data_IF_395075894011
#
_entry.id   IF_395075894011
#
_cell.length_a   1.000
_cell.length_b   1.000
_cell.length_c   1.000
_cell.angle_alpha   90.00
_cell.angle_beta   90.00
_cell.angle_gamma   90.00
#
_symmetry.space_group_name_H-M   'P 1'
#
loop_
_entity.id
_entity.type
_entity.pdbx_description
1 polymer ?
#
# COMPACT_ATOMS: atom_id res chain seq x y z
N UNK A 1 -9.09 -5.50 -12.74
CA UNK A 1 -7.97 -7.14 -12.30
C UNK A 1 -6.79 -6.88 -12.22
N UNK A 2 -6.27 -6.03 -13.60
CA UNK A 2 -4.65 -5.87 -13.17
C UNK A 2 -3.86 -5.11 -12.14
N UNK A 3 -4.48 -3.90 -11.66
CA UNK A 3 -3.90 -3.05 -10.81
C UNK A 3 -3.89 -4.04 -9.74
N UNK A 4 -4.86 -4.60 -9.03
CA UNK A 4 -4.63 -5.53 -7.70
C UNK A 4 -3.63 -6.57 -7.68
N UNK A 5 -3.05 -7.38 -8.70
CA UNK A 5 -2.03 -7.92 -8.72
C UNK A 5 -0.85 -6.67 -9.00
N UNK A 6 -0.78 -5.83 -9.22
CA UNK A 6 0.39 -5.52 -9.72
C UNK A 6 0.64 -4.55 -7.79
N UNK A 7 -0.26 -4.24 -7.76
CA UNK A 7 -0.36 -3.77 -6.19
C UNK A 7 0.27 -5.12 -4.89
N UNK A 8 -0.50 -6.00 -5.46
CA UNK A 8 -0.51 -7.30 -4.70
C UNK A 8 1.31 -7.82 -4.60
N UNK A 9 1.89 -7.84 -5.80
CA UNK A 9 3.60 -7.69 -5.89
C UNK A 9 4.27 -7.20 -5.48
N UNK A 10 3.96 -5.79 -5.99
CA UNK A 10 4.54 -4.55 -4.76
C UNK A 10 4.70 -4.35 -3.34
N UNK A 11 3.52 -5.21 -2.83
CA UNK A 11 3.61 -4.80 -1.39
C UNK A 11 4.22 -6.51 -0.69
N UNK A 12 4.45 -7.52 -1.66
CA UNK A 12 5.23 -8.43 -1.55
C UNK A 12 7.07 -7.82 -1.08
N UNK A 13 7.22 -7.19 -2.10
CA UNK A 13 8.58 -6.75 -2.14
C UNK A 13 8.91 -5.47 -1.33
N UNK A 14 7.91 -4.58 -0.79
CA UNK A 14 7.83 -3.80 0.09
C UNK A 14 7.95 -4.48 1.28
N UNK A 15 7.49 -5.85 1.65
CA UNK A 15 7.80 -6.21 2.97
C UNK A 15 8.65 -7.30 3.15
N UNK A 16 8.99 -7.77 2.38
CA UNK A 16 10.52 -8.11 2.01
C UNK A 16 11.69 -7.08 2.54
N UNK A 17 11.32 -6.02 1.40
CA UNK A 17 12.68 -4.76 1.27
C UNK A 17 12.72 -4.09 3.46
N UNK A 18 11.65 -4.45 4.11
CA UNK A 18 11.71 -4.02 5.33
C UNK A 18 11.36 -4.52 6.50
N UNK A 19 11.43 -5.84 6.28
CA UNK A 19 11.07 -6.97 7.28
C UNK A 19 11.49 -7.90 7.13
N UNK A 20 12.51 -8.22 5.76
CA UNK A 20 12.97 -9.81 5.24
C UNK A 20 14.57 -9.55 6.17
N UNK A 21 14.88 -8.58 6.41
CA UNK A 21 16.42 -8.67 7.07
C UNK A 21 16.67 -8.93 8.34
N UNK A 22 14.87 -9.12 8.98
CA UNK A 22 14.10 -9.49 10.41
C UNK A 22 15.29 -11.02 10.43
N UNK A 23 15.48 -11.38 10.07
CA UNK A 23 15.82 -12.82 9.57
C UNK A 23 17.42 -13.05 10.18
N UNK A 24 17.92 -12.32 9.45
CA UNK A 24 19.50 -11.84 9.20
C UNK A 24 20.23 -10.77 10.01
N UNK A 25 19.68 -10.60 11.50
CA UNK A 25 19.98 -9.79 12.75
C UNK A 25 21.62 -9.66 12.83
N UNK A 26 22.29 -10.68 12.34
CA UNK A 26 23.68 -10.41 12.09
C UNK A 26 24.34 -9.94 10.89
N UNK A 27 23.93 -9.49 9.93
CA UNK A 27 24.05 -8.78 8.70
C UNK A 27 24.21 -7.41 9.26
N UNK A 28 25.76 -6.94 8.37
CA UNK A 28 26.11 -5.53 8.80
C UNK A 28 25.12 -4.61 8.44
N UNK A 29 24.41 -3.78 8.59
CA UNK A 29 23.76 -2.99 8.62
C UNK A 29 23.51 -2.05 7.11
N UNK A 30 24.40 -1.75 6.27
CA UNK A 30 25.20 -0.76 5.62
C UNK A 30 24.90 -1.94 4.15
N UNK A 31 24.92 -3.43 4.44
CA UNK A 31 24.59 -4.48 3.08
C UNK A 31 23.23 -4.46 3.26
N UNK A 32 22.12 -4.52 4.50
CA UNK A 32 21.06 -4.84 4.27
C UNK A 32 20.25 -3.44 3.99
N UNK A 33 20.86 -2.03 4.05
CA UNK A 33 20.19 -1.14 3.78
C UNK A 33 20.18 -0.94 2.07
N UNK A 34 21.63 -1.66 1.80
CA UNK A 34 21.84 -1.43 0.14
C UNK A 34 20.98 -2.70 -0.74
N UNK A 35 20.38 -3.99 0.10
CA UNK A 35 19.67 -4.91 -0.36
C UNK A 35 18.14 -4.19 -0.48
N UNK A 36 17.94 -3.76 0.55
CA UNK A 36 16.48 -3.09 0.95
C UNK A 36 16.45 -1.91 -0.45
N UNK A 37 17.32 -1.42 -0.34
CA UNK A 37 17.28 -0.27 -1.76
C UNK A 37 16.97 -1.13 -2.92
N UNK A 38 17.70 -1.84 -3.52
CA UNK A 38 17.01 -2.71 -4.47
C UNK A 38 15.85 -3.60 -4.82
N UNK A 39 15.80 -3.69 -3.42
CA UNK A 39 14.32 -4.62 -3.93
C UNK A 39 13.07 -3.30 -3.88
N UNK A 40 13.36 -2.21 -3.14
CA UNK A 40 12.10 -0.85 -3.43
C UNK A 40 12.88 -0.86 -4.43
N UNK A 41 13.67 -0.77 -5.35
CA UNK A 41 13.27 -0.64 -6.79
C UNK A 41 12.93 -1.36 -7.57
N UNK A 42 12.50 -2.61 -7.49
CA UNK A 42 12.26 -3.85 -7.81
C UNK A 42 10.44 -3.58 -7.66
N UNK A 43 10.37 -3.04 -6.51
CA UNK A 43 8.48 -3.20 -5.94
C UNK A 43 8.25 -1.70 -6.88
N UNK A 44 8.80 -0.34 -6.98
CA UNK A 44 8.53 0.72 -7.28
C UNK A 44 8.06 0.50 -8.82
N UNK A 45 9.15 -0.83 -9.89
CA UNK A 45 8.83 -0.59 -11.00
C UNK A 45 7.29 -1.34 -11.17
N UNK A 46 6.67 -1.86 -10.20
CA UNK A 46 5.26 -2.59 -10.03
C UNK A 46 4.02 -1.31 -9.50
N UNK A 47 4.37 -0.87 -8.56
CA UNK A 47 4.07 0.19 -8.00
C UNK A 47 3.26 1.33 -8.56
N UNK A 48 4.14 1.99 -9.70
CA UNK A 48 4.35 3.09 -10.31
C UNK A 48 2.84 3.22 -11.76
N UNK A 49 3.41 1.86 -12.79
CA UNK A 49 2.10 1.42 -13.00
C UNK A 49 0.73 0.62 -12.87
N UNK A 50 1.10 0.13 -11.51
CA UNK A 50 -0.39 -0.36 -11.24
C UNK A 50 -1.28 1.02 -10.44
N UNK A 51 -0.94 2.18 -9.97
CA UNK A 51 -1.06 3.13 -9.55
C UNK A 51 -1.60 3.87 -10.65
N UNK A 52 -0.85 4.66 -12.10
CA UNK A 52 -1.34 5.18 -12.56
C UNK A 52 -2.41 4.54 -13.85
N UNK A 53 -2.49 2.68 -13.59
CA UNK A 53 -3.37 1.67 -14.67
C UNK A 53 -5.04 1.99 -13.80
N UNK A 54 -4.54 1.97 -12.57
CA UNK A 54 -5.76 2.06 -11.43
C UNK A 54 -6.60 3.39 -11.20
N UNK A 55 -5.32 4.68 -11.74
CA UNK A 55 -5.95 5.99 -11.28
C UNK A 55 -7.03 6.37 -12.36
N UNK A 56 -7.15 5.53 -13.58
CA UNK A 56 -8.17 5.24 -14.84
C UNK A 56 -9.86 5.04 -14.25
N UNK A 57 -9.69 4.14 -13.08
CA UNK A 57 -11.24 3.74 -12.58
C UNK A 57 -11.18 4.16 -10.98
N UNK A 58 -10.20 4.56 -10.23
CA UNK A 58 -10.51 4.53 -9.04
C UNK A 58 -9.88 6.07 -8.34
N UNK A 59 -10.29 6.75 -7.83
CA UNK A 59 -9.90 8.41 -7.26
C UNK A 59 -8.31 7.66 -6.71
N UNK A 60 -7.09 8.75 -6.24
CA UNK A 60 -6.24 8.46 -5.59
C UNK A 60 -6.52 8.20 -4.04
N UNK A 61 -7.17 8.19 -3.37
CA UNK A 61 -7.67 8.00 -1.88
C UNK A 61 -8.33 5.98 -2.14
N UNK A 62 -9.52 6.00 -2.69
CA UNK A 62 -9.63 4.35 -3.20
C UNK A 62 -7.97 3.39 -3.30
N UNK A 63 -7.26 4.24 -3.84
CA UNK A 63 -6.22 3.23 -4.84
C UNK A 63 -5.46 3.08 -3.17
N UNK A 64 -5.00 4.26 -2.74
CA UNK A 64 -4.07 4.11 -1.33
C UNK A 64 -4.78 2.89 -0.46
N UNK A 65 -6.38 3.24 -0.32
CA UNK A 65 -7.10 2.53 0.43
C UNK A 65 -6.45 0.83 0.24
N UNK A 66 -6.68 -0.01 -0.78
CA UNK A 66 -6.28 -1.00 -1.54
C UNK A 66 -5.10 -1.22 -0.97
N UNK A 67 -4.19 -0.10 -1.23
CA UNK A 67 -2.50 -0.69 -1.05
C UNK A 67 -2.74 -0.46 0.24
N UNK A 68 -3.50 0.09 0.88
CA UNK A 68 -3.25 -0.49 2.83
C UNK A 68 -4.15 -2.12 3.18
N UNK A 69 -5.17 -2.06 2.08
CA UNK A 69 -5.46 -3.85 3.00
C UNK A 69 -4.85 -4.52 2.26
N UNK A 70 -3.95 -4.62 1.10
CA UNK A 70 -3.26 -5.69 0.36
C UNK A 70 -2.12 -5.29 1.35
N UNK A 71 -1.25 -4.62 1.84
CA UNK A 71 -0.28 -4.19 3.06
C UNK A 71 -0.75 -5.59 4.05
N UNK A 72 -1.61 -4.87 4.65
CA UNK A 72 -2.22 -5.58 5.56
C UNK A 72 -1.83 -7.40 5.89
N UNK A 73 -2.96 -7.17 4.64
CA UNK A 73 -2.89 -9.40 4.37
C UNK A 73 -1.64 -9.93 4.21
N UNK A 74 -0.64 -8.90 3.31
CA UNK A 74 0.89 -9.19 2.61
C UNK A 74 1.46 -9.52 3.94
N UNK A 75 1.53 -8.82 4.97
CA UNK A 75 2.12 -8.39 6.46
C UNK A 75 1.65 -9.89 6.76
N UNK A 76 0.59 -9.62 7.46
CA UNK A 76 -0.01 -11.12 8.15
C UNK A 76 0.55 -12.22 7.62
N UNK A 77 0.55 -12.60 6.73
CA UNK A 77 0.68 -13.61 6.22
C UNK A 77 2.62 -13.56 6.03
N UNK A 78 3.54 -12.60 5.78
CA UNK A 78 5.00 -13.02 6.23
C UNK A 78 4.76 -12.85 7.35
N UNK A 79 4.01 -12.33 8.50
CA UNK A 79 4.66 -12.74 9.53
C UNK A 79 4.53 -14.10 10.10
N UNK A 80 3.34 -14.60 9.75
CA UNK A 80 3.06 -16.25 10.29
C UNK A 80 4.06 -17.11 9.40
N UNK A 81 4.49 -16.67 7.93
CA UNK A 81 4.96 -17.88 7.34
C UNK A 81 6.83 -17.23 7.43
N UNK A 82 6.83 -16.68 7.49
CA UNK A 82 8.75 -15.68 7.38
C UNK A 82 9.41 -15.88 8.55
N UNK A 83 8.58 -14.79 9.32
CA UNK A 83 8.91 -14.85 10.60
C UNK A 83 8.93 -15.52 11.51
N UNK A 84 7.13 -16.45 11.49
CA UNK A 84 7.09 -17.50 12.31
C UNK A 84 6.42 -17.15 13.37
N UNK A 85 5.65 -15.84 13.47
CA UNK A 85 5.79 -15.29 14.88
C UNK A 85 4.18 -15.53 14.46
N UNK A 86 3.37 -16.13 15.73
CA UNK A 86 2.06 -16.26 15.57
C UNK A 86 1.25 -14.97 15.64
N UNK A 87 0.46 -14.86 15.18
CA UNK A 87 -0.65 -13.48 15.07
C UNK A 87 -1.65 -13.61 16.55
N UNK A 88 -1.23 -12.62 17.77
CA UNK A 88 -1.92 -13.03 18.60
C UNK A 88 -3.09 -12.19 18.53
N UNK A 89 -4.13 -12.28 19.14
CA UNK A 89 -5.62 -12.12 18.82
C UNK A 89 -5.96 -10.37 19.23
N UNK A 90 -5.01 -9.86 20.40
CA UNK A 90 -4.85 -8.16 19.92
C UNK A 90 -4.47 -7.89 19.13
N UNK A 91 -3.28 -8.42 17.98
CA UNK A 91 -2.64 -7.86 16.47
C UNK A 91 -3.56 -8.12 15.51
N UNK A 92 -4.90 -8.99 15.41
CA UNK A 92 -5.75 -9.23 14.86
C UNK A 92 -7.09 -8.13 14.69
N UNK A 93 -7.57 -7.84 15.89
CA UNK A 93 -8.28 -7.01 16.48
C UNK A 93 -7.93 -5.61 16.28
N UNK A 94 -6.48 -5.06 16.16
CA UNK A 94 -5.76 -3.93 15.91
C UNK A 94 -5.97 -3.88 14.55
N UNK A 95 -5.87 -4.84 13.75
CA UNK A 95 -5.66 -4.86 12.36
C UNK A 95 -7.11 -4.51 11.57
N UNK A 96 -8.12 -5.01 12.37
CA UNK A 96 -9.66 -5.08 12.22
C UNK A 96 -9.87 -3.74 12.32
N UNK A 97 -9.58 -3.40 13.72
CA UNK A 97 -9.35 -1.58 13.85
C UNK A 97 -9.18 -0.59 12.94
N UNK A 98 -7.88 -0.89 12.48
CA UNK A 98 -7.43 0.07 11.49
C UNK A 98 -8.18 -0.33 10.08
N UNK A 99 -8.70 -1.46 9.41
CA UNK A 99 -9.98 -1.41 8.69
C UNK A 99 -10.98 -0.66 8.86
N UNK A 100 -11.33 -0.75 9.94
CA UNK A 100 -12.58 -0.20 10.45
C UNK A 100 -12.56 2.15 10.09
N UNK A 101 -11.20 2.17 10.87
CA UNK A 101 -10.91 3.39 10.74
C UNK A 101 -10.51 4.31 9.00
N UNK A 102 -9.82 2.96 8.30
CA UNK A 102 -10.21 3.10 7.24
C UNK A 102 -11.57 3.28 6.08
N UNK A 103 -12.66 2.65 6.64
CA UNK A 103 -13.81 2.59 6.00
C UNK A 103 -14.64 3.97 7.16
N UNK A 104 -14.34 4.82 7.87
CA UNK A 104 -14.94 5.58 8.55
C UNK A 104 -14.18 7.15 7.75
N UNK A 105 -12.92 6.82 7.34
CA UNK A 105 -12.53 8.27 7.02
C UNK A 105 -12.71 8.07 5.56
N UNK A 106 -13.17 6.78 4.74
CA UNK A 106 -13.53 7.05 3.83
C UNK A 106 -15.15 7.61 3.20
N UNK A 107 -15.80 6.35 4.33
CA UNK A 107 -17.57 6.33 4.09
C UNK A 107 -17.87 7.63 4.80
N UNK A 108 -17.24 8.64 5.67
CA UNK A 108 -17.60 9.73 6.43
C UNK A 108 -16.64 10.83 6.21
N UNK A 109 -16.20 10.88 5.25
CA UNK A 109 -15.36 12.31 4.79
C UNK A 109 -16.51 12.99 3.43
N UNK A 110 -17.17 13.42 3.41
CA UNK A 110 -17.87 14.10 2.64
C UNK A 110 -17.14 15.36 1.68
N UNK A 111 -15.78 15.25 1.57
CA UNK A 111 -14.47 15.74 0.65
C UNK A 111 -14.19 14.70 -0.52
N UNK A 112 -14.60 13.48 -0.17
CA UNK A 112 -14.75 12.66 -1.07
C UNK A 112 -15.12 12.77 -2.19
N UNK A 113 -16.14 13.18 -2.60
CA UNK A 113 -17.40 14.01 -3.35
C UNK A 113 -17.14 15.33 -4.08
N UNK A 114 -16.05 16.00 -3.82
CA UNK A 114 -15.39 16.79 -4.02
C UNK A 114 -14.35 17.14 -5.46
N UNK A 115 -15.08 17.05 -6.65
CA UNK A 115 -14.27 16.57 -7.92
C UNK A 115 -12.90 17.54 -7.44
N UNK A 116 -11.90 17.01 -8.24
CA UNK A 116 -10.20 17.88 -8.09
C UNK A 116 -10.61 19.09 -8.68
N UNK A 117 -9.75 20.02 -7.97
CA UNK A 117 -9.64 21.51 -7.95
C UNK A 117 -8.86 21.37 -9.59
N UNK A 118 -8.38 20.88 -10.33
CA UNK A 118 -7.98 20.62 -11.21
C UNK A 118 -9.01 20.64 -12.39
N UNK A 119 -9.90 19.87 -12.35
CA UNK A 119 -11.27 19.57 -13.56
C UNK A 119 -12.22 20.78 -13.29
N UNK A 120 -12.03 22.01 -12.36
CA UNK A 120 -13.46 22.99 -12.22
C UNK A 120 -12.11 23.74 -13.21
N UNK A 121 -11.15 24.28 -12.19
CA UNK A 121 -9.89 25.23 -12.82
C UNK A 121 -9.82 24.94 -14.55
N UNK A 122 -9.80 23.66 -15.17
CA UNK A 122 -9.94 23.60 -16.82
C UNK A 122 -10.83 23.76 -17.47
N UNK A 123 -12.16 23.56 -16.53
CA UNK A 123 -13.58 23.52 -16.83
C UNK A 123 -13.73 25.02 -17.06
N UNK A 124 -13.35 26.41 -16.15
CA UNK A 124 -13.70 27.31 -16.42
C UNK A 124 -12.50 28.28 -17.66
N UNK A 125 -11.33 27.64 -17.77
CA UNK A 125 -10.59 27.76 -18.53
C UNK A 125 -11.26 27.82 -20.12
N UNK A 126 -11.61 27.14 -20.47
CA UNK A 126 -12.61 26.45 -22.29
C UNK A 126 -14.21 26.56 -21.81
N UNK A 127 -14.39 27.86 -20.82
CA UNK A 127 -16.02 27.56 -20.71
C UNK A 127 -16.05 29.23 -21.48
N UNK A 128 -15.23 30.03 -21.83
CA UNK A 128 -15.55 31.34 -22.13
C UNK A 128 -14.95 31.49 -23.74
#
# INVERSE_FOLDING_TARGET
MSTVLLLTISNIFMTFAWYGHLRFKESPLWIVILVSWGIALAEYCFQVPANRMGHQHFTAPQLKLLQEIITLVVFAVFSVLYLKEQLRWNEAVGGVLIVVAVIVVFVLNPRSAESPPDEVAVAQLHGE
#
